data_IF_781012852579
#
_entry.id   IF_781012852579
#
_cell.length_a   1.000
_cell.length_b   1.000
_cell.length_c   1.000
_cell.angle_alpha   90.00
_cell.angle_beta   90.00
_cell.angle_gamma   90.00
#
_symmetry.space_group_name_H-M   'P 1'
#
loop_
_entity.id
_entity.type
_entity.pdbx_description
1 polymer ?
#
# COMPACT_ATOMS: atom_id res chain seq x y z
N UNK A 1 23.18 27.01 -36.39
CA UNK A 1 22.61 27.43 -35.14
C UNK A 1 22.28 26.70 -33.45
N UNK A 2 23.09 27.99 -32.85
CA UNK A 2 23.27 27.09 -31.16
C UNK A 2 22.01 27.30 -30.75
N UNK A 3 21.95 26.22 -30.11
CA UNK A 3 20.82 25.50 -29.19
C UNK A 3 20.59 26.81 -27.83
N UNK A 4 19.17 27.08 -27.95
CA UNK A 4 19.10 28.25 -26.70
C UNK A 4 19.53 27.30 -24.99
N UNK A 5 20.41 28.15 -24.58
CA UNK A 5 20.90 27.76 -23.44
C UNK A 5 19.97 27.57 -22.57
N UNK A 6 19.11 26.61 -22.17
CA UNK A 6 17.71 26.92 -21.08
C UNK A 6 18.11 26.71 -19.60
N UNK A 7 19.35 26.51 -19.02
CA UNK A 7 20.05 26.25 -17.93
C UNK A 7 21.80 26.87 -17.58
N UNK A 8 21.87 27.22 -16.56
CA UNK A 8 23.42 27.44 -16.34
C UNK A 8 23.18 27.17 -14.86
N UNK A 9 24.05 26.30 -14.38
CA UNK A 9 24.69 26.47 -12.77
C UNK A 9 25.67 26.95 -12.29
N UNK A 10 25.54 27.46 -11.12
CA UNK A 10 26.37 28.27 -10.50
C UNK A 10 26.68 27.99 -9.36
N UNK A 11 27.97 27.70 -8.93
CA UNK A 11 28.94 26.90 -7.98
C UNK A 11 29.19 28.18 -6.94
N UNK A 12 28.75 27.82 -5.67
CA UNK A 12 29.07 29.20 -4.51
C UNK A 12 30.50 28.74 -4.31
N UNK A 13 31.40 29.44 -3.84
CA UNK A 13 32.10 29.70 -2.73
C UNK A 13 31.66 29.10 -1.60
N UNK A 14 33.00 28.10 -0.74
CA UNK A 14 32.83 27.47 0.68
C UNK A 14 32.63 28.69 1.24
N UNK A 15 31.39 28.66 2.16
CA UNK A 15 31.03 29.55 3.48
C UNK A 15 30.17 31.02 2.88
N UNK A 16 30.19 31.17 1.56
CA UNK A 16 29.01 32.12 0.99
C UNK A 16 27.84 31.87 1.04
N UNK A 17 26.98 32.47 1.27
CA UNK A 17 25.69 32.43 1.92
C UNK A 17 24.66 32.48 0.42
N UNK A 18 24.28 31.43 -0.14
CA UNK A 18 23.36 31.01 -1.17
C UNK A 18 22.30 31.98 -1.66
N UNK A 19 21.77 32.51 -0.26
CA UNK A 19 20.49 33.57 -0.60
C UNK A 19 20.76 34.94 -0.95
N UNK A 20 21.90 35.61 -0.51
CA UNK A 20 22.38 36.39 -0.72
C UNK A 20 22.89 36.23 -1.95
N UNK A 21 23.61 34.85 -2.64
CA UNK A 21 24.48 34.96 -3.77
C UNK A 21 22.58 35.11 -4.89
N UNK A 22 22.04 34.38 -4.78
CA UNK A 22 20.79 34.45 -5.11
C UNK A 22 20.19 35.74 -5.47
N UNK A 23 19.83 36.07 -4.29
CA UNK A 23 19.32 37.79 -4.75
C UNK A 23 20.02 38.71 -5.29
N UNK A 24 21.49 38.68 -5.29
CA UNK A 24 22.26 39.71 -6.30
C UNK A 24 22.19 39.35 -8.10
N UNK A 25 22.12 37.83 -8.06
CA UNK A 25 21.91 36.86 -9.35
C UNK A 25 20.68 37.54 -9.94
N UNK A 26 19.43 37.45 -8.85
CA UNK A 26 18.13 37.41 -9.56
C UNK A 26 18.11 39.28 -9.67
N UNK A 27 18.87 40.06 -9.21
CA UNK A 27 19.13 41.17 -9.73
C UNK A 27 19.66 42.13 -10.59
N UNK A 28 21.03 41.05 -11.01
CA UNK A 28 21.45 40.76 -12.02
C UNK A 28 20.83 40.78 -13.59
N UNK A 29 19.80 39.83 -13.19
CA UNK A 29 19.24 38.97 -14.25
C UNK A 29 17.94 39.45 -14.70
N UNK A 30 17.37 40.79 -13.77
CA UNK A 30 16.23 41.10 -14.10
C UNK A 30 16.06 42.01 -14.89
N UNK A 31 17.11 42.00 -16.04
CA UNK A 31 16.73 42.68 -17.72
C UNK A 31 16.53 42.06 -18.48
N UNK A 32 16.54 40.22 -18.30
CA UNK A 32 16.38 39.05 -18.67
C UNK A 32 14.79 38.09 -18.50
N UNK A 33 14.44 37.08 -19.17
CA UNK A 33 13.11 36.65 -18.70
C UNK A 33 14.31 35.45 -18.14
N UNK A 34 15.20 35.21 -17.50
CA UNK A 34 15.90 34.27 -16.60
C UNK A 34 15.47 34.23 -15.58
N UNK A 35 15.12 33.77 -14.35
CA UNK A 35 14.75 33.33 -13.17
C UNK A 35 15.75 32.39 -12.66
N UNK A 36 16.47 32.75 -11.39
CA UNK A 36 17.37 32.29 -10.73
C UNK A 36 16.60 31.90 -9.12
N UNK A 37 16.96 30.44 -9.07
CA UNK A 37 16.21 29.47 -8.27
C UNK A 37 17.59 29.22 -7.40
N UNK A 38 17.36 29.14 -5.96
CA UNK A 38 18.05 28.61 -5.23
C UNK A 38 18.29 26.92 -4.86
N UNK A 39 19.43 25.86 -4.89
CA UNK A 39 18.86 25.11 -4.70
C UNK A 39 18.00 24.52 -4.30
N UNK A 40 17.65 24.86 -2.95
CA UNK A 40 16.51 24.87 -1.83
C UNK A 40 15.11 25.08 -2.49
N UNK A 41 15.23 25.65 -3.12
CA UNK A 41 13.93 26.70 -3.84
C UNK A 41 13.73 25.86 -5.29
N UNK A 42 14.58 25.34 -5.72
CA UNK A 42 14.70 24.54 -6.66
C UNK A 42 14.28 22.76 -6.22
N UNK A 43 14.52 22.07 -5.19
CA UNK A 43 14.33 21.27 -4.44
C UNK A 43 12.78 21.22 -4.17
N UNK A 44 12.32 22.30 -3.70
CA UNK A 44 11.07 22.35 -3.07
C UNK A 44 10.00 22.88 -4.16
N UNK A 45 10.22 23.13 -5.11
CA UNK A 45 9.39 23.85 -6.73
C UNK A 45 9.59 21.95 -7.39
N UNK A 46 10.58 21.36 -7.16
CA UNK A 46 10.57 20.09 -8.31
C UNK A 46 9.84 18.88 -7.37
N UNK A 47 9.89 19.15 -6.24
CA UNK A 47 9.13 18.17 -5.01
C UNK A 47 7.53 18.03 -5.99
N UNK A 48 6.94 17.25 -6.58
CA UNK A 48 5.81 16.94 -6.56
C UNK A 48 4.72 16.97 -5.19
N UNK A 49 4.58 18.16 -5.27
CA UNK A 49 3.27 18.19 -4.28
C UNK A 49 2.37 17.12 -4.41
N UNK A 50 2.88 16.32 -3.40
CA UNK A 50 1.72 14.74 -3.29
C UNK A 50 0.34 15.58 -2.76
N UNK A 51 -0.37 16.08 -4.21
CA UNK A 51 -1.55 16.84 -3.57
C UNK A 51 -2.60 16.20 -2.62
N UNK A 52 -2.93 17.05 -1.59
CA UNK A 52 -3.38 16.29 -0.50
C UNK A 52 -4.51 15.54 -0.98
N UNK A 53 -5.85 16.08 -2.26
CA UNK A 53 -6.56 15.45 -2.57
C UNK A 53 -6.56 13.98 -3.31
N UNK A 54 -5.17 13.79 -3.99
CA UNK A 54 -4.66 12.61 -4.74
C UNK A 54 -4.26 11.05 -3.57
N UNK A 55 -3.78 12.03 -1.90
CA UNK A 55 -3.69 11.08 -1.28
C UNK A 55 -4.67 10.54 -0.57
N UNK A 56 -5.71 11.40 -0.22
CA UNK A 56 -7.23 11.01 0.37
C UNK A 56 -7.59 9.98 -0.51
N UNK A 57 -7.66 10.42 -1.97
CA UNK A 57 -8.33 9.34 -2.70
C UNK A 57 -7.64 7.97 -2.71
N UNK A 58 -6.98 7.94 -2.86
CA UNK A 58 -6.08 6.72 -2.59
C UNK A 58 -6.54 5.89 -1.34
N UNK A 59 -6.37 6.71 -0.31
CA UNK A 59 -6.64 5.80 1.03
C UNK A 59 -8.48 6.10 0.91
N UNK A 60 -9.20 6.56 -0.05
CA UNK A 60 -10.74 6.03 0.10
C UNK A 60 -10.98 4.74 -0.47
N UNK A 61 -10.52 5.03 -2.08
CA UNK A 61 -10.29 3.99 -2.94
C UNK A 61 -10.15 2.49 -2.10
N UNK A 62 -8.64 2.92 -1.31
CA UNK A 62 -7.98 1.27 -0.76
C UNK A 62 -8.88 0.97 0.70
N UNK A 63 -9.55 1.68 1.52
CA UNK A 63 -10.31 1.46 2.41
C UNK A 63 -12.16 1.13 1.97
N UNK A 64 -12.68 1.09 0.95
CA UNK A 64 -13.30 0.64 0.28
C UNK A 64 -13.33 -0.94 -0.59
N UNK A 65 -12.16 -0.97 -1.03
CA UNK A 65 -11.38 -2.60 -1.36
C UNK A 65 -11.57 -3.24 -0.15
N UNK A 66 -10.69 -2.91 0.60
CA UNK A 66 -10.67 -3.45 1.75
C UNK A 66 -12.13 -3.67 2.65
N UNK A 67 -13.01 -2.89 2.87
CA UNK A 67 -14.52 -3.71 2.95
C UNK A 67 -14.90 -4.66 2.28
N UNK A 68 -15.06 -4.28 1.02
CA UNK A 68 -15.40 -5.49 0.07
C UNK A 68 -14.91 -6.53 0.01
N UNK A 69 -13.75 -6.69 0.29
CA UNK A 69 -12.59 -8.11 0.57
C UNK A 69 -12.92 -8.65 1.93
N UNK A 70 -13.38 -8.00 2.97
CA UNK A 70 -13.71 -8.43 3.84
C UNK A 70 -15.12 -8.89 4.06
N UNK A 71 -16.35 -8.45 3.49
CA UNK A 71 -17.88 -8.86 2.77
C UNK A 71 -17.83 -10.17 2.26
N UNK A 72 -16.54 -9.98 1.34
CA UNK A 72 -16.28 -11.17 0.26
C UNK A 72 -16.04 -12.97 1.39
N UNK A 73 -15.01 -11.89 1.77
CA UNK A 73 -14.55 -13.38 2.85
C UNK A 73 -15.60 -13.69 3.89
N UNK A 74 -15.89 -13.00 4.60
CA UNK A 74 -17.18 -13.61 5.54
C UNK A 74 -18.13 -14.12 4.74
N UNK A 75 -18.63 -14.06 3.63
CA UNK A 75 -19.22 -14.95 2.54
C UNK A 75 -19.04 -16.14 2.40
N UNK A 76 -17.81 -16.01 1.89
CA UNK A 76 -16.58 -17.70 1.63
C UNK A 76 -16.65 -18.19 2.90
N UNK A 77 -16.16 -18.15 4.31
CA UNK A 77 -16.34 -18.11 5.20
C UNK A 77 -17.70 -19.07 5.76
N UNK A 78 -18.79 -18.63 5.66
CA UNK A 78 -20.33 -18.74 6.11
C UNK A 78 -20.57 -20.22 4.86
N UNK A 79 -20.09 -19.63 3.71
CA UNK A 79 -20.66 -21.51 2.37
C UNK A 79 -19.69 -22.08 2.93
N UNK A 80 -17.88 -21.95 3.64
CA UNK A 80 -17.68 -23.05 3.53
C UNK A 80 -17.76 -23.53 4.75
N UNK A 81 -18.15 -23.46 5.83
CA UNK A 81 -18.72 -23.99 7.18
C UNK A 81 -20.02 -24.39 7.03
N UNK A 82 -21.07 -24.16 6.40
CA UNK A 82 -22.18 -24.65 5.61
C UNK A 82 -21.83 -26.22 5.10
N UNK A 83 -21.07 -25.84 4.08
CA UNK A 83 -20.97 -27.50 3.06
C UNK A 83 -20.23 -28.18 4.11
N UNK A 84 -19.47 -27.66 5.44
CA UNK A 84 -18.31 -28.60 6.05
C UNK A 84 -19.42 -29.50 7.53
N UNK A 85 -20.74 -28.52 7.67
CA UNK A 85 -21.26 -29.10 8.92
C UNK A 85 -21.27 -30.42 9.36
N UNK A 86 -22.07 -31.09 7.75
CA UNK A 86 -22.29 -32.89 7.64
C UNK A 86 -20.96 -33.56 7.95
N UNK A 87 -19.95 -32.66 7.71
CA UNK A 87 -18.70 -33.56 7.59
C UNK A 87 -17.79 -33.47 8.97
N UNK A 88 -18.23 -32.37 9.83
CA UNK A 88 -17.84 -31.91 10.92
C UNK A 88 -18.75 -32.75 12.34
N UNK A 89 -19.80 -32.74 11.81
CA UNK A 89 -20.93 -33.56 12.71
C UNK A 89 -20.58 -34.79 12.66
N UNK A 90 -19.81 -35.86 11.59
CA UNK A 90 -19.17 -37.30 11.55
C UNK A 90 -17.95 -37.46 12.33
N UNK A 91 -17.53 -36.18 12.19
CA UNK A 91 -16.00 -35.98 12.93
C UNK A 91 -16.15 -36.31 14.42
N UNK A 92 -17.31 -35.32 14.98
CA UNK A 92 -17.58 -35.17 16.08
C UNK A 92 -17.87 -35.86 16.80
N UNK A 93 -18.87 -37.33 16.29
CA UNK A 93 -19.14 -38.47 16.48
C UNK A 93 -18.36 -39.52 16.88
N UNK A 94 -16.73 -38.94 15.62
CA UNK A 94 -15.46 -39.73 15.92
C UNK A 94 -14.83 -39.11 16.99
N UNK A 95 -15.20 -38.13 17.67
CA UNK A 95 -14.58 -37.50 18.70
C UNK A 95 -13.26 -36.23 18.11
N UNK A 96 -13.67 -35.80 17.45
CA UNK A 96 -12.73 -34.88 17.18
C UNK A 96 -13.41 -32.97 17.72
N UNK A 97 -12.14 -32.69 18.40
CA UNK A 97 -11.88 -31.34 19.28
C UNK A 97 -12.43 -29.71 18.36
N UNK A 98 -13.15 -28.92 18.79
CA UNK A 98 -13.47 -27.51 18.58
C UNK A 98 -12.12 -26.63 17.96
N UNK A 99 -11.12 -27.31 18.60
CA UNK A 99 -9.30 -26.97 17.88
C UNK A 99 -9.30 -27.13 16.71
N UNK A 100 -8.69 -28.62 16.63
CA UNK A 100 -9.06 -29.42 15.45
C UNK A 100 -9.21 -28.10 14.04
N UNK A 101 -10.83 -27.84 14.06
CA UNK A 101 -11.54 -27.27 13.12
C UNK A 101 -10.83 -26.08 12.90
N UNK A 102 -10.60 -25.38 14.14
CA UNK A 102 -10.22 -23.70 13.99
C UNK A 102 -8.59 -23.68 13.52
N UNK A 103 -7.92 -24.98 13.97
CA UNK A 103 -6.92 -24.83 13.16
C UNK A 103 -6.50 -24.83 11.87
N UNK A 104 -7.63 -25.56 11.07
CA UNK A 104 -7.92 -26.32 9.82
C UNK A 104 -8.20 -25.03 8.95
N UNK A 105 -9.25 -24.34 9.31
CA UNK A 105 -9.55 -23.37 8.50
C UNK A 105 -8.45 -21.83 8.72
N UNK A 106 -8.36 -21.85 9.93
CA UNK A 106 -7.28 -21.16 10.20
C UNK A 106 -5.78 -20.96 8.83
N UNK A 107 -5.98 -22.17 8.74
CA UNK A 107 -4.33 -22.69 7.88
C UNK A 107 -4.97 -22.66 6.63
N UNK A 108 -6.54 -22.84 6.39
CA UNK A 108 -6.69 -22.82 4.78
C UNK A 108 -6.92 -21.13 4.70
N UNK A 109 -6.77 -19.99 5.40
CA UNK A 109 -7.49 -19.06 5.57
C UNK A 109 -5.81 -18.50 5.04
N UNK A 110 -4.80 -18.72 5.71
CA UNK A 110 -3.12 -18.17 6.16
C UNK A 110 -2.41 -18.61 4.74
N UNK A 111 -3.17 -19.90 4.02
CA UNK A 111 -2.91 -20.14 2.67
C UNK A 111 -2.78 -19.07 1.42
N UNK A 112 -4.46 -19.14 1.78
CA UNK A 112 -4.85 -17.47 0.44
C UNK A 112 -4.35 -16.48 0.91
N UNK A 113 -4.04 -15.82 2.21
CA UNK A 113 -3.60 -14.77 2.27
C UNK A 113 -2.28 -14.43 1.51
N UNK A 114 -0.75 -15.77 2.24
CA UNK A 114 0.13 -15.74 1.54
C UNK A 114 0.01 -15.96 -0.36
N UNK A 115 -0.57 -16.66 -0.83
CA UNK A 115 -0.39 -16.60 -2.02
C UNK A 115 -1.42 -15.51 -2.43
N UNK A 116 -2.37 -14.55 -2.31
CA UNK A 116 -2.50 -13.78 -2.26
C UNK A 116 -1.53 -12.73 -2.15
N UNK A 117 -0.37 -12.58 -1.02
CA UNK A 117 0.49 -11.74 -1.06
C UNK A 117 1.91 -11.67 -1.94
N UNK A 118 1.83 -12.66 -2.30
CA UNK A 118 3.10 -12.89 -3.38
C UNK A 118 2.94 -12.81 -4.41
N UNK A 119 1.23 -12.75 -4.96
CA UNK A 119 0.47 -12.01 -6.29
C UNK A 119 0.77 -11.01 -6.46
N UNK A 120 0.15 -10.39 -5.12
CA UNK A 120 0.19 -8.72 -5.06
C UNK A 120 1.52 -8.06 -5.11
N UNK A 121 2.71 -8.82 -4.96
CA UNK A 121 3.88 -8.27 -5.01
C UNK A 121 4.59 -8.28 -6.23
N UNK A 122 4.35 -9.50 -7.04
CA UNK A 122 4.77 -10.12 -8.08
C UNK A 122 3.89 -8.98 -9.24
N UNK A 123 2.19 -8.63 -8.80
CA UNK A 123 2.11 -7.31 -9.88
C UNK A 123 2.69 -6.09 -9.83
N UNK A 124 2.73 -5.86 -8.27
CA UNK A 124 3.59 -4.59 -7.78
C UNK A 124 5.00 -4.49 -8.62
N UNK A 125 5.86 -5.44 -8.17
CA UNK A 125 6.84 -5.39 -8.92
C UNK A 125 6.87 -5.17 -10.53
N UNK A 126 6.28 -6.21 -11.23
CA UNK A 126 5.89 -5.93 -12.24
C UNK A 126 5.55 -4.82 -13.21
N UNK A 127 4.61 -3.78 -12.39
CA UNK A 127 4.16 -2.28 -12.39
C UNK A 127 5.57 -1.39 -12.11
N UNK A 128 5.92 -2.01 -11.11
CA UNK A 128 7.18 -0.60 -11.06
C UNK A 128 8.12 -0.70 -12.01
N UNK A 129 8.95 -2.09 -12.77
CA UNK A 129 9.45 -2.28 -14.03
C UNK A 129 8.76 -1.67 -14.62
N UNK A 130 7.66 -1.83 -15.41
CA UNK A 130 7.22 -1.71 -16.53
C UNK A 130 7.18 0.52 -16.76
N UNK A 131 6.79 0.73 -14.87
CA UNK A 131 6.71 2.22 -15.64
C UNK A 131 8.58 2.86 -15.06
N UNK A 132 9.36 2.38 -14.84
CA UNK A 132 10.61 2.34 -14.90
C UNK A 132 11.13 2.00 -16.71
N UNK A 133 10.64 0.97 -17.38
CA UNK A 133 10.79 1.21 -18.48
C UNK A 133 10.20 2.16 -19.61
N UNK A 134 9.05 2.52 -19.41
CA UNK A 134 8.15 3.63 -19.82
C UNK A 134 9.35 5.19 -19.48
N UNK A 135 9.84 5.24 -17.98
CA UNK A 135 10.04 6.64 -18.20
C UNK A 135 11.59 6.52 -18.50
N UNK A 136 12.38 5.53 -19.04
CA UNK A 136 13.44 5.21 -19.49
C UNK A 136 13.57 5.65 -21.25
N UNK A 137 12.42 5.33 -21.55
CA UNK A 137 12.21 5.79 -22.88
C UNK A 137 12.16 7.02 -23.23
N UNK A 138 11.12 8.17 -22.05
CA UNK A 138 11.48 9.04 -21.58
C UNK A 138 13.45 9.76 -21.71
N UNK A 139 14.23 9.20 -21.40
CA UNK A 139 15.35 9.86 -20.68
C UNK A 139 15.00 10.53 -19.78
N UNK A 140 14.24 10.48 -18.90
CA UNK A 140 14.39 10.92 -17.51
C UNK A 140 15.07 10.09 -15.90
N UNK A 141 15.64 9.84 -16.36
CA UNK A 141 16.99 9.29 -15.17
C UNK A 141 16.72 9.83 -13.74
N UNK A 142 15.50 10.11 -13.34
CA UNK A 142 14.82 10.30 -11.73
C UNK A 142 15.28 8.73 -11.14
N UNK A 143 16.58 9.18 -9.92
CA UNK A 143 16.62 7.98 -9.14
C UNK A 143 15.20 8.05 -8.34
N UNK A 144 14.68 6.85 -8.22
CA UNK A 144 13.90 5.91 -7.99
C UNK A 144 14.50 5.76 -6.55
N UNK A 145 14.28 6.84 -5.46
CA UNK A 145 13.99 6.44 -3.91
C UNK A 145 13.13 5.64 -3.65
N UNK A 146 12.75 4.66 -2.99
CA UNK A 146 12.21 4.19 -2.82
C UNK A 146 12.09 4.25 -1.15
N UNK A 147 10.87 4.82 -0.57
CA UNK A 147 10.29 5.31 0.59
C UNK A 147 9.72 4.02 1.31
N UNK A 148 11.65 3.21 2.04
CA UNK A 148 10.97 2.19 2.81
C UNK A 148 10.41 2.12 3.84
N UNK A 149 10.58 3.10 4.45
CA UNK A 149 9.28 3.46 5.61
C UNK A 149 7.91 3.31 5.41
N UNK A 150 7.36 4.23 4.47
CA UNK A 150 5.91 3.84 4.22
C UNK A 150 5.78 3.06 3.26
N UNK A 151 6.64 2.34 2.39
CA UNK A 151 6.26 0.81 2.08
C UNK A 151 6.32 -0.22 3.21
N UNK A 152 7.19 -0.03 4.10
CA UNK A 152 7.42 -0.68 5.56
C UNK A 152 5.91 -1.07 5.99
N UNK A 153 5.00 0.73 6.23
CA UNK A 153 4.02 0.83 6.98
C UNK A 153 2.74 0.45 6.22
N UNK A 154 2.83 0.17 4.87
CA UNK A 154 2.14 -0.22 4.34
C UNK A 154 1.49 -1.52 4.36
N UNK A 155 3.07 -2.12 4.46
CA UNK A 155 3.07 -3.53 4.36
C UNK A 155 2.65 -4.15 5.82
N UNK A 156 3.20 -3.42 6.57
CA UNK A 156 2.77 -3.74 8.21
C UNK A 156 1.05 -3.61 8.02
N UNK A 157 0.66 -2.65 7.53
CA UNK A 157 -1.02 -2.31 7.75
C UNK A 157 -1.80 -3.33 6.75
N UNK A 158 -1.00 -3.68 5.80
CA UNK A 158 -1.70 -5.15 5.17
C UNK A 158 -1.90 -6.37 5.89
N UNK A 159 -0.50 -6.31 6.34
CA UNK A 159 -0.21 -7.87 7.66
C UNK A 159 -0.96 -7.35 8.32
N UNK A 160 -1.26 -6.74 9.33
CA UNK A 160 -2.51 -6.83 10.57
C UNK A 160 -3.83 -6.60 9.45
N UNK A 161 -4.05 -6.14 8.60
CA UNK A 161 -6.03 -6.38 7.99
C UNK A 161 -5.42 -7.76 7.64
N UNK A 162 -4.47 -8.21 7.27
CA UNK A 162 -4.81 -10.10 6.54
C UNK A 162 -4.87 -10.79 8.26
N UNK A 163 -4.35 -10.53 9.28
CA UNK A 163 -4.26 -11.30 10.18
C UNK A 163 -6.29 -11.05 10.95
N UNK A 164 -6.54 -9.45 10.74
CA UNK A 164 -7.53 -9.29 11.24
C UNK A 164 -9.13 -10.16 10.79
N UNK A 165 -8.71 -9.92 9.15
CA UNK A 165 -9.43 -10.53 8.62
C UNK A 165 -9.37 -11.92 8.52
N UNK A 166 -8.27 -12.68 8.60
CA UNK A 166 -8.12 -14.04 8.90
C UNK A 166 -9.04 -14.53 10.32
N UNK A 167 -9.18 -13.95 10.86
CA UNK A 167 -8.92 -14.10 12.83
C UNK A 167 -10.67 -13.91 12.74
N UNK A 168 -11.01 -12.74 12.41
CA UNK A 168 -12.40 -12.26 12.81
C UNK A 168 -13.73 -13.02 12.31
N UNK A 169 -13.56 -13.49 10.97
CA UNK A 169 -14.79 -14.27 10.39
C UNK A 169 -14.56 -15.92 11.59
N UNK A 170 -13.53 -16.00 11.25
CA UNK A 170 -13.17 -17.34 12.32
C UNK A 170 -14.34 -17.25 13.99
N UNK A 171 -13.50 -16.39 14.31
CA UNK A 171 -14.15 -16.14 15.78
C UNK A 171 -15.43 -16.03 15.79
N UNK A 172 -16.70 -15.17 14.55
CA UNK A 172 -17.33 -14.91 14.91
C UNK A 172 -18.63 -16.41 14.45
N UNK A 173 -17.93 -16.89 13.36
CA UNK A 173 -18.75 -18.14 13.23
C UNK A 173 -19.08 -19.06 14.64
N UNK A 174 -17.52 -18.94 15.31
CA UNK A 174 -18.45 -19.87 16.81
C UNK A 174 -19.23 -19.24 17.38
N UNK A 175 -18.90 -18.00 17.71
CA UNK A 175 -20.12 -17.14 18.62
C UNK A 175 -21.32 -17.67 18.34
N UNK A 176 -21.59 -17.30 17.05
CA UNK A 176 -23.42 -17.63 16.13
C UNK A 176 -23.32 -18.83 16.88
N UNK A 177 -22.52 -19.86 16.42
CA UNK A 177 -23.27 -21.68 16.89
C UNK A 177 -23.21 -21.47 18.19
N UNK A 178 -22.75 -20.98 18.85
CA UNK A 178 -22.63 -21.09 20.53
C UNK A 178 -23.80 -20.57 21.42
N UNK A 179 -24.17 -19.63 20.35
CA UNK A 179 -25.60 -18.73 20.44
C UNK A 179 -26.87 -19.61 20.03
N UNK A 180 -26.73 -20.29 19.12
CA UNK A 180 -27.81 -21.09 18.46
C UNK A 180 -27.87 -22.34 19.50
N UNK A 181 -26.40 -22.54 19.70
CA UNK A 181 -26.92 -24.53 21.15
C UNK A 181 -27.12 -23.94 22.20
N UNK A 182 -27.39 -22.70 22.37
CA UNK A 182 -27.58 -22.39 23.97
C UNK A 182 -29.15 -21.58 23.96
N UNK A 183 -29.52 -21.85 22.34
CA UNK A 183 -31.51 -21.62 22.28
C UNK A 183 -31.86 -22.87 21.96
N UNK A 184 -31.77 -23.82 21.48
CA UNK A 184 -32.21 -24.72 21.27
C UNK A 184 -32.63 -26.03 22.47
N UNK A 185 -32.97 -25.41 23.43
CA UNK A 185 -33.00 -25.68 24.81
C UNK A 185 -34.07 -25.32 25.70
N UNK A 186 -34.90 -24.98 25.11
CA UNK A 186 -36.30 -24.79 25.22
C UNK A 186 -37.19 -25.43 24.13
#
# INVERSE_FOLDING_TARGET
RRAPVDRGDVSVARGADSTAVAAALNKAVSGTKGQVFTRSQWVEASRPETNRTTRYGFVLVLGIALLYTGISLANTMVMATSDRVRDLGVLRLAGATRRQVLRLVGAEALVVVAVGGVLGLLVAGLNLAGMRGALGLRSVRSPVELPWREIGGTVAACAALAVVFSVVPASLAMRHRAVESAGVKE
#
